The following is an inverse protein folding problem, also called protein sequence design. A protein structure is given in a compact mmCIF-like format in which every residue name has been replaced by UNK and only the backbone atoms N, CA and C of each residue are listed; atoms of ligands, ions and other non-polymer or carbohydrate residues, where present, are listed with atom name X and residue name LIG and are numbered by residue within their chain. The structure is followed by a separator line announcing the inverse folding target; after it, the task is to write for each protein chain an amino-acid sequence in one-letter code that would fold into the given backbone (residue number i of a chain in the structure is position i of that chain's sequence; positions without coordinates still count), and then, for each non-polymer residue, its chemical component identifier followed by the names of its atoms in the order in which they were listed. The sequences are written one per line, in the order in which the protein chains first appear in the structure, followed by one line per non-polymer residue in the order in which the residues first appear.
data_IF_892513442630
#
_entry.id   IF_892513442630
#
_cell.length_a   1.000
_cell.length_b   1.000
_cell.length_c   1.000
_cell.angle_alpha   90.00
_cell.angle_beta   90.00
_cell.angle_gamma   90.00
#
_symmetry.space_group_name_H-M   'P 1'
#
loop_
_entity.id
_entity.type
_entity.pdbx_description
1 polymer ?
#
# COMPACT_ATOMS: atom_id res chain seq x y z
N UNK A 1 -20.52 23.33 15.17
CA UNK A 1 -20.93 22.04 14.53
C UNK A 1 -20.05 21.74 13.44
N UNK A 2 -19.12 20.58 13.29
CA UNK A 2 -18.58 20.48 11.75
C UNK A 2 -18.95 19.52 11.52
N UNK A 3 -19.27 19.67 9.72
CA UNK A 3 -19.71 18.21 8.96
C UNK A 3 -18.65 17.79 7.83
N UNK A 4 -18.83 16.87 6.71
CA UNK A 4 -17.69 16.42 5.99
C UNK A 4 -17.64 17.97 4.86
N UNK A 5 -19.02 18.78 4.82
CA UNK A 5 -19.19 19.51 3.51
C UNK A 5 -19.10 21.13 4.00
N UNK A 6 -18.76 21.49 5.78
CA UNK A 6 -18.62 22.95 6.06
C UNK A 6 -18.66 22.91 7.63
N UNK A 7 -18.80 24.01 8.35
CA UNK A 7 -18.75 24.64 9.22
C UNK A 7 -19.98 25.63 9.73
N UNK A 8 -20.86 25.07 10.84
CA UNK A 8 -21.87 25.95 11.39
C UNK A 8 -21.52 26.29 13.03
N UNK A 9 -20.99 27.79 12.86
CA UNK A 9 -20.34 27.97 14.30
C UNK A 9 -20.95 29.75 14.99
N UNK A 10 -20.85 29.83 15.17
CA UNK A 10 -21.05 31.22 16.87
C UNK A 10 -19.54 31.86 16.88
N UNK A 11 -19.18 33.06 16.74
CA UNK A 11 -18.35 34.02 17.43
C UNK A 11 -17.43 35.01 16.27
N UNK A 12 -16.37 35.51 16.45
CA UNK A 12 -15.46 36.47 15.46
C UNK A 12 -15.03 35.33 14.62
N UNK A 13 -15.95 34.95 13.49
CA UNK A 13 -15.44 33.99 12.66
C UNK A 13 -14.93 35.50 10.77
N UNK A 14 -13.90 35.37 10.56
CA UNK A 14 -14.29 36.38 9.23
C UNK A 14 -14.02 34.74 8.11
N UNK A 15 -15.01 35.88 7.36
CA UNK A 15 -15.71 34.64 6.11
C UNK A 15 -15.32 35.41 4.89
N UNK A 16 -14.03 36.30 4.68
CA UNK A 16 -13.92 36.07 3.84
C UNK A 16 -12.36 35.42 3.49
N UNK A 17 -11.47 35.14 4.27
CA UNK A 17 -10.39 34.01 4.52
C UNK A 17 -10.94 32.71 4.12
N UNK A 18 -12.32 32.09 4.85
CA UNK A 18 -12.57 30.94 4.32
C UNK A 18 -13.42 30.63 3.12
N UNK A 19 -13.84 32.10 2.49
CA UNK A 19 -14.34 32.08 1.03
C UNK A 19 -13.13 32.07 -0.22
N UNK A 20 -11.93 32.88 0.27
CA UNK A 20 -10.89 32.33 -0.80
C UNK A 20 -10.50 31.11 -1.16
N UNK A 21 -10.16 30.00 0.17
CA UNK A 21 -10.22 28.82 0.03
C UNK A 21 -11.20 27.98 -0.48
N UNK A 22 -12.77 28.55 -1.04
CA UNK A 22 -14.13 28.17 -1.28
C UNK A 22 -14.53 27.07 -0.23
N UNK A 23 -14.46 27.61 1.09
CA UNK A 23 -14.75 26.26 2.22
C UNK A 23 -16.18 26.90 2.52
N UNK A 24 -17.44 26.02 2.92
CA UNK A 24 -18.43 26.66 3.52
C UNK A 24 -18.74 26.85 4.47
N UNK A 25 -19.13 27.95 5.48
CA UNK A 25 -18.73 28.39 7.08
C UNK A 25 -20.68 28.79 6.75
N UNK A 26 -21.37 28.92 7.70
CA UNK A 26 -22.38 29.55 8.80
C UNK A 26 -22.15 30.48 9.92
N UNK A 27 -22.54 31.29 10.17
CA UNK A 27 -22.18 31.58 11.61
C UNK A 27 -23.91 32.05 11.77
N UNK A 28 -24.38 31.59 12.76
CA UNK A 28 -25.16 31.48 13.81
C UNK A 28 -24.75 32.78 14.87
N UNK A 29 -25.40 33.51 15.77
CA UNK A 29 -25.30 35.05 16.31
C UNK A 29 -26.40 34.34 17.26
N UNK A 30 -26.04 34.62 18.80
CA UNK A 30 -27.03 34.51 20.01
C UNK A 30 -27.22 35.85 19.85
N UNK A 31 -28.38 36.28 20.99
CA UNK A 31 -28.92 37.31 21.29
C UNK A 31 -28.96 37.48 22.97
N UNK A 32 -29.02 38.90 23.64
CA UNK A 32 -28.60 39.06 24.74
C UNK A 32 -29.79 38.44 25.55
N UNK A 33 -31.04 38.24 24.94
CA UNK A 33 -31.58 37.17 25.71
C UNK A 33 -31.93 35.78 25.39
N UNK A 34 -31.11 35.04 24.90
CA UNK A 34 -30.83 33.91 24.55
C UNK A 34 -29.14 34.20 23.77
N UNK A 35 -27.92 33.96 24.83
CA UNK A 35 -26.82 34.10 24.27
C UNK A 35 -26.22 32.26 23.70
N UNK A 36 -25.72 32.18 23.47
CA UNK A 36 -25.15 30.98 22.72
C UNK A 36 -23.86 30.32 23.68
N UNK A 37 -24.36 29.37 24.91
CA UNK A 37 -23.38 28.92 25.61
C UNK A 37 -22.69 27.52 25.68
N UNK A 38 -23.61 26.98 24.92
CA UNK A 38 -23.18 25.42 24.61
C UNK A 38 -23.93 25.28 23.07
N UNK A 39 -22.92 23.97 22.70
CA UNK A 39 -22.84 23.82 21.37
C UNK A 39 -24.44 23.42 20.72
N UNK A 40 -25.59 23.19 21.49
CA UNK A 40 -26.60 22.55 21.27
C UNK A 40 -27.58 23.68 20.71
N UNK A 41 -27.28 25.07 21.10
CA UNK A 41 -27.51 26.52 21.21
C UNK A 41 -27.41 26.94 19.60
N UNK A 42 -26.32 26.27 18.88
CA UNK A 42 -26.39 26.98 17.20
C UNK A 42 -27.58 26.37 16.93
N UNK A 43 -28.41 25.06 17.49
CA UNK A 43 -28.86 24.79 16.02
C UNK A 43 -30.23 25.71 16.12
N UNK A 44 -30.81 26.53 17.39
CA UNK A 44 -32.28 26.91 16.92
C UNK A 44 -31.43 28.95 16.49
N UNK A 45 -30.45 28.49 16.80
CA UNK A 45 -29.64 30.18 16.51
C UNK A 45 -29.47 30.71 14.93
N UNK A 46 -30.04 31.66 14.94
CA UNK A 46 -30.25 31.95 13.62
C UNK A 46 -28.63 32.38 12.87
N UNK A 47 -28.77 32.28 11.41
CA UNK A 47 -27.68 32.61 10.97
C UNK A 47 -27.63 34.06 10.51
N UNK A 48 -26.53 34.33 10.68
CA UNK A 48 -26.25 35.79 10.28
C UNK A 48 -24.99 36.56 9.15
N UNK A 49 -24.64 35.37 8.84
CA UNK A 49 -23.57 35.49 7.88
C UNK A 49 -23.24 33.96 7.13
N UNK A 50 -22.57 34.00 5.82
CA UNK A 50 -22.18 32.71 5.29
C UNK A 50 -21.14 33.18 4.66
N UNK A 51 -20.53 31.82 3.89
CA UNK A 51 -19.33 31.79 2.60
C UNK A 51 -20.58 31.60 1.38
N UNK A 52 -19.94 32.08 0.44
CA UNK A 52 -20.67 32.28 -1.01
C UNK A 52 -20.96 30.27 -1.29
N UNK A 53 -19.98 29.50 -1.09
CA UNK A 53 -20.32 28.17 -0.90
C UNK A 53 -21.13 27.70 0.08
N UNK A 54 -21.44 27.92 1.30
CA UNK A 54 -22.29 27.68 1.95
C UNK A 54 -23.63 27.72 1.17
N UNK A 55 -24.06 29.45 0.49
CA UNK A 55 -24.76 29.96 0.03
C UNK A 55 -25.76 28.33 -1.58
N UNK A 56 -24.48 28.32 -1.61
CA UNK A 56 -25.01 27.38 -2.92
C UNK A 56 -24.89 25.90 -2.57
N UNK A 57 -25.60 25.69 -1.65
CA UNK A 57 -25.81 24.55 -0.64
C UNK A 57 -27.55 25.09 -0.45
N UNK A 58 -28.11 25.97 -0.58
CA UNK A 58 -29.41 26.79 -0.18
C UNK A 58 -29.26 27.33 0.81
N UNK A 59 -28.07 27.70 1.96
CA UNK A 59 -27.98 27.80 3.01
C UNK A 59 -28.63 29.67 3.22
N UNK A 60 -29.40 30.10 3.51
CA UNK A 60 -29.52 31.48 3.63
C UNK A 60 -29.74 32.48 5.05
N UNK A 61 -29.31 33.58 5.17
CA UNK A 61 -29.25 34.64 6.61
C UNK A 61 -30.78 34.55 6.61
N UNK A 62 -30.68 33.89 8.40
CA UNK A 62 -32.04 33.80 8.96
C UNK A 62 -32.88 32.68 9.36
N UNK A 63 -32.12 31.47 8.39
CA UNK A 63 -32.12 29.96 8.96
C UNK A 63 -31.88 29.86 10.02
N UNK A 64 -32.43 28.76 10.52
CA UNK A 64 -31.83 28.26 11.56
C UNK A 64 -30.81 27.57 12.11
N UNK A 65 -29.62 27.35 12.47
CA UNK A 65 -28.77 26.94 12.57
C UNK A 65 -29.05 25.23 12.21
N UNK A 66 -30.04 24.91 12.74
CA UNK A 66 -30.19 23.41 12.65
C UNK A 66 -30.52 23.35 10.78
N UNK A 67 -31.36 23.90 10.31
CA UNK A 67 -31.52 23.80 8.98
C UNK A 67 -30.40 24.13 8.08
N UNK A 68 -29.10 25.08 8.62
CA UNK A 68 -27.96 25.47 7.51
C UNK A 68 -27.55 23.68 7.79
N UNK A 69 -27.02 22.42 8.96
CA UNK A 69 -26.65 21.80 9.24
C UNK A 69 -27.34 20.87 8.35
N UNK A 70 -28.46 20.43 8.07
CA UNK A 70 -28.95 19.67 7.90
C UNK A 70 -29.21 19.87 5.89
N UNK A 71 -28.69 21.00 5.73
CA UNK A 71 -28.38 21.63 3.85
C UNK A 71 -26.82 20.95 3.95
N UNK A 72 -26.02 21.17 5.28
CA UNK A 72 -24.73 20.80 4.84
C UNK A 72 -24.46 19.57 4.90
N UNK A 73 -25.40 18.48 5.39
CA UNK A 73 -25.27 17.40 5.27
C UNK A 73 -26.10 16.67 4.25
N UNK A 74 -26.62 17.22 3.67
CA UNK A 74 -27.33 16.64 2.30
C UNK A 74 -26.47 17.25 1.15
N UNK A 75 -25.83 18.46 1.05
CA UNK A 75 -24.36 18.61 -0.11
C UNK A 75 -23.32 17.76 0.30
N UNK A 76 -23.04 16.85 1.47
CA UNK A 76 -22.04 15.97 1.96
C UNK A 76 -22.26 14.55 1.01
N UNK A 77 -24.04 14.73 0.85
CA UNK A 77 -24.26 13.10 0.61
C UNK A 77 -24.11 13.09 -1.50
N UNK A 78 -24.22 14.19 -1.76
CA UNK A 78 -24.03 14.90 -3.24
C UNK A 78 -22.27 14.78 -4.11
N UNK A 79 -21.54 15.10 -2.89
CA UNK A 79 -20.55 14.63 -2.87
C UNK A 79 -20.09 13.46 -2.93
N UNK A 80 -20.00 12.86 -4.31
CA UNK A 80 -19.04 11.81 -4.17
C UNK A 80 -17.76 12.00 -4.13
N UNK A 81 -17.33 11.15 -3.05
CA UNK A 81 -15.61 11.15 -2.90
C UNK A 81 -15.03 12.01 -3.76
N UNK A 82 -14.03 12.20 -4.03
CA UNK A 82 -13.24 12.47 -4.97
C UNK A 82 -12.88 11.51 -5.94
N UNK A 83 -13.65 11.81 -7.38
CA UNK A 83 -13.77 10.57 -8.18
C UNK A 83 -12.49 10.25 -8.08
N UNK A 84 -12.05 8.56 -7.54
CA UNK A 84 -10.83 7.82 -7.29
C UNK A 84 -10.36 7.77 -8.87
N UNK A 85 -9.14 8.93 -8.97
CA UNK A 85 -8.47 8.67 -10.42
C UNK A 85 -8.43 7.40 -10.69
N UNK A 86 -9.10 6.91 -11.82
CA UNK A 86 -9.38 5.36 -12.05
C UNK A 86 -8.27 4.22 -11.38
N UNK A 87 -7.94 4.05 -10.82
CA UNK A 87 -6.23 3.07 -10.20
C UNK A 87 -6.84 1.86 -10.81
N UNK A 88 -5.88 1.39 -11.46
CA UNK A 88 -5.77 0.17 -11.49
C UNK A 88 -5.51 -0.67 -10.07
N UNK A 89 -6.10 -1.61 -9.56
CA UNK A 89 -6.48 -2.29 -8.69
C UNK A 89 -5.98 -3.26 -8.91
N UNK A 90 -4.14 -3.66 -8.78
CA UNK A 90 -3.64 -4.91 -8.69
C UNK A 90 -4.51 -5.80 -7.10
N UNK A 91 -4.64 -6.94 -7.94
CA UNK A 91 -5.02 -7.67 -6.58
C UNK A 91 -4.22 -8.88 -5.98
N UNK A 92 -2.94 -9.13 -6.56
CA UNK A 92 -1.65 -9.75 -6.04
C UNK A 92 -0.50 -9.84 -6.37
N UNK A 93 0.62 -10.37 -5.72
CA UNK A 93 1.40 -10.68 -6.94
C UNK A 93 1.35 -12.46 -7.56
N UNK A 94 1.01 -12.09 -9.00
CA UNK A 94 0.95 -13.41 -9.40
C UNK A 94 2.19 -14.15 -10.05
N UNK A 95 3.67 -13.68 -10.59
CA UNK A 95 4.75 -14.40 -10.97
C UNK A 95 5.75 -13.55 -10.64
N UNK A 96 7.08 -14.53 -10.25
CA UNK A 96 8.17 -13.67 -10.91
C UNK A 96 8.93 -14.10 -11.84
N UNK A 97 9.62 -13.57 -12.40
CA UNK A 97 10.73 -14.32 -13.41
C UNK A 97 12.12 -14.60 -13.57
N UNK A 98 12.64 -15.51 -13.44
CA UNK A 98 14.36 -15.68 -13.77
C UNK A 98 14.24 -16.05 -15.12
N UNK A 99 15.36 -15.44 -15.72
CA UNK A 99 16.26 -16.08 -16.95
C UNK A 99 17.49 -16.83 -16.61
N UNK A 100 17.61 -17.80 -16.39
CA UNK A 100 18.36 -19.17 -16.06
C UNK A 100 19.58 -20.02 -17.53
N UNK A 101 20.48 -20.41 -17.30
CA UNK A 101 21.58 -20.49 -18.11
C UNK A 101 20.83 -22.39 -18.40
N UNK A 102 20.94 -22.82 -16.96
CA UNK A 102 20.47 -24.51 -16.98
C UNK A 102 19.46 -24.95 -16.40
N UNK A 103 18.27 -25.14 -17.04
CA UNK A 103 17.13 -25.35 -16.21
C UNK A 103 17.02 -26.38 -15.38
N UNK A 104 17.98 -27.00 -15.59
CA UNK A 104 17.75 -28.51 -14.67
C UNK A 104 19.14 -28.22 -13.34
N UNK A 105 19.85 -27.54 -13.86
CA UNK A 105 20.63 -26.85 -12.56
C UNK A 105 19.88 -26.04 -11.56
N UNK A 106 18.92 -25.68 -12.38
CA UNK A 106 18.27 -24.19 -11.44
C UNK A 106 16.60 -25.14 -10.46
N UNK A 107 15.95 -26.25 -11.46
CA UNK A 107 15.61 -27.02 -11.25
C UNK A 107 15.60 -27.55 -9.49
N UNK A 108 16.80 -28.14 -9.81
CA UNK A 108 17.63 -28.75 -8.40
C UNK A 108 17.64 -27.65 -7.32
N UNK A 109 18.05 -26.30 -7.23
CA UNK A 109 17.78 -25.49 -6.86
C UNK A 109 16.32 -25.50 -6.00
N UNK A 110 15.86 -25.01 -7.24
CA UNK A 110 14.36 -24.62 -6.78
C UNK A 110 13.49 -25.67 -5.86
N UNK A 111 13.69 -26.65 -6.58
CA UNK A 111 13.34 -27.71 -5.90
C UNK A 111 13.80 -28.31 -4.37
N UNK A 112 14.94 -28.84 -4.34
CA UNK A 112 15.94 -29.61 -3.26
C UNK A 112 16.35 -28.67 -2.34
N UNK A 113 16.49 -27.34 -2.94
CA UNK A 113 16.76 -26.05 -1.64
C UNK A 113 15.86 -26.01 -1.30
N UNK A 114 14.89 -24.93 -2.03
CA UNK A 114 13.71 -24.08 -1.50
C UNK A 114 12.99 -24.95 -1.45
N UNK A 115 12.43 -26.05 -1.83
CA UNK A 115 11.55 -27.01 -1.38
C UNK A 115 10.44 -26.68 -2.23
N UNK A 116 10.39 -25.74 -3.40
CA UNK A 116 9.45 -25.39 -3.93
C UNK A 116 8.69 -26.55 -5.45
N UNK A 117 7.62 -26.50 -4.98
CA UNK A 117 6.80 -27.33 -5.71
C UNK A 117 6.72 -27.27 -7.50
N UNK A 118 7.23 -27.78 -8.08
CA UNK A 118 7.16 -27.83 -9.88
C UNK A 118 5.68 -27.86 -10.27
N UNK A 119 5.26 -27.35 -10.87
CA UNK A 119 3.91 -27.12 -11.55
C UNK A 119 3.59 -26.63 -12.71
N UNK A 120 2.93 -27.77 -13.41
CA UNK A 120 2.60 -27.69 -15.12
C UNK A 120 2.43 -26.19 -15.56
N UNK A 121 3.25 -26.01 -16.91
CA UNK A 121 3.45 -24.74 -17.40
C UNK A 121 3.17 -25.30 -18.66
N UNK A 122 2.25 -23.96 -19.57
CA UNK A 122 1.78 -24.54 -20.76
C UNK A 122 2.87 -24.44 -21.74
N UNK A 123 2.66 -25.07 -22.92
CA UNK A 123 3.07 -25.31 -24.00
C UNK A 123 3.67 -23.99 -25.02
N UNK A 124 4.86 -23.29 -24.23
CA UNK A 124 4.92 -22.31 -24.74
C UNK A 124 6.51 -22.74 -26.04
N UNK A 125 6.55 -21.98 -27.15
CA UNK A 125 7.60 -22.15 -28.22
C UNK A 125 9.21 -21.58 -27.42
N UNK A 126 9.01 -21.52 -26.35
CA UNK A 126 10.94 -21.20 -25.29
C UNK A 126 10.76 -22.48 -24.35
N UNK A 127 12.00 -22.86 -23.65
CA UNK A 127 11.70 -23.60 -22.61
C UNK A 127 12.05 -23.15 -21.33
N UNK A 128 11.29 -23.67 -20.39
CA UNK A 128 11.61 -22.83 -19.13
C UNK A 128 10.51 -24.34 -17.82
N UNK A 129 10.50 -23.56 -16.74
CA UNK A 129 9.67 -24.36 -15.60
C UNK A 129 9.19 -23.13 -14.72
N UNK A 130 8.13 -23.72 -14.01
CA UNK A 130 7.03 -22.58 -13.26
C UNK A 130 7.10 -23.62 -11.55
N UNK A 131 7.00 -22.91 -10.99
CA UNK A 131 7.44 -23.45 -9.66
C UNK A 131 6.27 -22.64 -9.02
N UNK A 132 5.33 -23.26 -7.72
CA UNK A 132 4.36 -22.73 -6.85
C UNK A 132 5.11 -22.22 -5.50
N UNK A 133 4.79 -21.13 -5.18
CA UNK A 133 5.31 -20.22 -4.00
C UNK A 133 4.11 -19.87 -3.14
N UNK A 134 3.32 -20.56 -2.28
CA UNK A 134 2.33 -20.08 -1.79
C UNK A 134 1.42 -19.64 -2.90
N UNK A 135 0.63 -18.46 -2.98
CA UNK A 135 -0.12 -18.02 -3.84
C UNK A 135 0.66 -17.32 -5.32
N UNK A 136 1.84 -16.79 -5.04
CA UNK A 136 2.78 -16.18 -6.38
C UNK A 136 3.35 -17.69 -6.94
N UNK A 137 3.75 -17.71 -8.23
CA UNK A 137 4.25 -18.39 -8.88
C UNK A 137 5.51 -18.30 -9.39
N UNK A 138 7.14 -18.74 -9.11
CA UNK A 138 8.18 -18.54 -10.11
C UNK A 138 8.40 -18.95 -11.34
N UNK A 139 8.73 -18.42 -12.46
CA UNK A 139 8.95 -18.37 -13.86
C UNK A 139 10.29 -18.88 -14.14
N UNK A 140 11.03 -19.85 -14.52
CA UNK A 140 12.42 -19.90 -15.30
C UNK A 140 11.76 -20.29 -16.75
N UNK A 141 12.50 -19.18 -17.08
CA UNK A 141 12.87 -18.80 -18.76
C UNK A 141 14.40 -19.31 -18.85
N UNK A 142 14.58 -20.38 -20.00
CA UNK A 142 15.85 -20.64 -20.10
C UNK A 142 16.26 -19.48 -21.16
N UNK A 143 17.67 -19.16 -21.51
CA UNK A 143 18.28 -18.08 -21.52
C UNK A 143 18.19 -18.38 -23.41
N UNK A 144 17.75 -17.17 -24.25
CA UNK A 144 18.03 -17.24 -25.41
C UNK A 144 17.88 -15.89 -25.86
N UNK A 145 17.65 -15.84 -27.42
CA UNK A 145 17.79 -14.39 -28.50
C UNK A 145 16.96 -13.42 -27.47
N UNK A 146 15.47 -14.16 -26.92
CA UNK A 146 14.43 -12.82 -26.82
C UNK A 146 13.94 -12.91 -25.34
N UNK A 147 14.76 -13.71 -24.31
CA UNK A 147 14.67 -13.48 -22.70
C UNK A 147 15.18 -12.53 -22.37
N UNK A 148 16.22 -12.13 -22.50
CA UNK A 148 16.85 -11.27 -21.77
C UNK A 148 17.72 -12.10 -21.20
N UNK A 149 19.04 -11.34 -20.97
CA UNK A 149 20.78 -12.02 -20.02
C UNK A 149 20.04 -13.07 -19.10
N UNK A 150 20.89 -14.14 -18.73
CA UNK A 150 20.76 -14.79 -17.35
C UNK A 150 21.14 -14.55 -16.40
N UNK A 151 20.78 -14.56 -15.11
CA UNK A 151 21.36 -14.31 -13.79
C UNK A 151 21.17 -12.79 -13.76
N UNK A 152 22.29 -12.48 -12.66
CA UNK A 152 22.14 -10.97 -11.94
C UNK A 152 23.11 -10.45 -12.55
N UNK A 153 22.88 -9.12 -13.12
CA UNK A 153 23.26 -8.17 -14.18
C UNK A 153 24.24 -7.43 -13.57
N UNK A 154 24.23 -7.47 -12.09
CA UNK A 154 25.00 -6.50 -10.71
C UNK A 154 26.18 -7.45 -11.52
N UNK A 155 27.44 -6.61 -11.47
CA UNK A 155 29.20 -6.70 -10.99
C UNK A 155 28.88 -7.86 -9.83
N UNK A 156 29.85 -8.99 -9.37
CA UNK A 156 29.37 -9.63 -8.76
C UNK A 156 29.92 -8.98 -7.00
N UNK A 157 30.72 -7.96 -7.11
CA UNK A 157 30.86 -6.80 -5.51
C UNK A 157 29.76 -6.01 -5.22
N UNK A 158 28.96 -5.66 -5.86
CA UNK A 158 27.76 -5.08 -6.23
C UNK A 158 26.18 -6.37 -5.48
N UNK A 159 26.61 -7.53 -5.83
CA UNK A 159 25.64 -8.45 -5.31
C UNK A 159 25.57 -8.67 -3.61
N UNK A 160 24.76 -7.70 -3.13
CA UNK A 160 24.89 -8.19 -1.71
C UNK A 160 23.52 -7.63 -1.56
N UNK A 161 23.23 -7.89 0.19
CA UNK A 161 21.53 -7.98 0.36
C UNK A 161 20.97 -6.96 0.40
N UNK A 162 21.32 -5.84 -0.44
CA UNK A 162 21.03 -3.96 -0.38
C UNK A 162 20.47 -4.60 -2.26
N UNK A 163 20.60 -5.36 -2.73
CA UNK A 163 20.81 -5.35 -4.16
C UNK A 163 19.07 -5.87 -4.63
N UNK A 164 18.75 -5.83 -6.03
CA UNK A 164 17.47 -6.28 -6.34
C UNK A 164 17.41 -8.08 -6.24
N UNK A 165 16.65 -8.54 -5.10
CA UNK A 165 16.25 -9.75 -4.63
C UNK A 165 14.85 -9.86 -4.59
N UNK A 166 14.74 -11.15 -4.78
CA UNK A 166 13.06 -11.62 -4.25
C UNK A 166 12.96 -12.68 -2.86
N UNK A 167 11.98 -11.93 -2.07
CA UNK A 167 12.37 -12.62 -0.69
C UNK A 167 11.13 -13.48 -0.69
N UNK A 168 11.45 -14.80 0.11
CA UNK A 168 10.51 -16.00 0.36
C UNK A 168 10.71 -16.13 1.88
N UNK A 169 9.19 -16.37 2.03
CA UNK A 169 8.73 -16.38 3.87
C UNK A 169 9.18 -18.42 3.96
N UNK A 170 10.00 -18.18 4.97
CA UNK A 170 10.43 -19.63 5.67
C UNK A 170 9.73 -19.50 7.49
N UNK A 171 9.39 -20.53 7.39
CA UNK A 171 9.15 -20.91 9.15
C UNK A 171 10.30 -20.63 9.94
N UNK A 172 11.51 -20.32 9.83
CA UNK A 172 12.56 -20.20 10.78
C UNK A 172 13.59 -19.98 10.21
N UNK A 173 13.80 -18.40 9.82
CA UNK A 173 15.20 -17.79 8.80
C UNK A 173 16.86 -18.02 9.76
N UNK A 174 16.61 -18.76 10.65
CA UNK A 174 18.10 -19.10 11.64
C UNK A 174 17.90 -20.12 11.48
N UNK A 175 16.90 -20.81 11.38
CA UNK A 175 16.64 -23.09 11.15
C UNK A 175 17.39 -23.07 9.86
N UNK A 176 16.99 -22.35 8.61
CA UNK A 176 17.73 -22.19 7.14
C UNK A 176 19.08 -22.09 7.38
N UNK A 177 19.81 -21.54 8.21
CA UNK A 177 21.27 -21.59 8.19
C UNK A 177 21.94 -23.34 8.14
N UNK A 178 21.96 -24.11 9.39
CA UNK A 178 22.59 -25.32 9.03
C UNK A 178 22.15 -26.01 7.99
N UNK A 179 20.81 -26.22 7.40
CA UNK A 179 20.29 -26.82 6.23
C UNK A 179 21.27 -26.22 4.90
N UNK A 180 21.09 -24.91 4.67
CA UNK A 180 21.90 -24.20 3.70
C UNK A 180 23.22 -24.99 3.84
N UNK A 181 23.98 -24.83 4.92
CA UNK A 181 25.40 -25.83 5.08
C UNK A 181 25.78 -26.90 4.76
N UNK A 182 24.50 -27.83 5.02
CA UNK A 182 24.51 -29.23 4.70
C UNK A 182 24.17 -29.40 3.37
N UNK A 183 23.79 -28.85 2.73
CA UNK A 183 23.22 -28.50 0.88
C UNK A 183 24.23 -27.58 0.28
N UNK A 184 25.59 -27.51 0.74
CA UNK A 184 26.61 -26.76 0.04
C UNK A 184 25.88 -25.17 -0.57
N UNK A 185 25.40 -24.84 -0.01
CA UNK A 185 24.92 -23.27 -0.68
C UNK A 185 26.02 -22.38 0.16
N UNK A 186 26.27 -21.21 -0.26
CA UNK A 186 26.48 -20.14 0.11
C UNK A 186 26.00 -19.44 0.35
N UNK A 187 25.86 -18.97 1.66
CA UNK A 187 24.88 -17.89 2.70
C UNK A 187 26.14 -16.57 2.36
N UNK A 188 24.96 -15.70 1.38
CA UNK A 188 25.73 -14.14 1.14
C UNK A 188 25.78 -13.14 2.13
N UNK A 189 24.53 -13.14 3.02
CA UNK A 189 24.54 -12.54 4.81
C UNK A 189 23.49 -13.24 5.45
N UNK A 190 23.79 -12.89 6.91
CA UNK A 190 22.89 -13.21 7.70
C UNK A 190 23.26 -14.37 7.98
N UNK A 191 22.26 -14.82 9.25
CA UNK A 191 21.04 -14.54 9.81
C UNK A 191 21.07 -12.89 10.24
N UNK A 192 20.36 -12.37 9.71
CA UNK A 192 20.13 -11.14 10.66
C UNK A 192 18.62 -10.29 11.10
N UNK A 193 18.40 -9.49 12.15
CA UNK A 193 17.56 -8.84 12.36
C UNK A 193 17.34 -8.10 11.55
N UNK A 194 15.99 -7.26 11.05
CA UNK A 194 15.71 -6.06 10.41
C UNK A 194 15.16 -5.57 12.36
N UNK A 195 14.86 -4.12 11.73
CA UNK A 195 14.34 -3.17 12.59
C UNK A 195 13.29 -3.49 13.33
N UNK A 196 11.93 -4.26 12.58
CA UNK A 196 11.03 -4.93 12.73
C UNK A 196 10.56 -5.80 13.83
N UNK A 197 11.78 -6.60 13.80
CA UNK A 197 12.19 -8.28 14.78
C UNK A 197 12.20 -8.77 13.70
N UNK A 198 12.09 -8.65 12.07
CA UNK A 198 11.69 -10.27 11.18
C UNK A 198 13.39 -10.90 11.32
N UNK A 199 13.73 -11.52 10.88
CA UNK A 199 14.94 -12.38 10.19
C UNK A 199 15.51 -12.50 9.21
N UNK A 200 16.25 -12.38 8.39
CA UNK A 200 16.55 -12.53 6.83
C UNK A 200 18.00 -12.74 7.10
N UNK A 201 18.34 -14.26 5.74
CA UNK A 201 19.14 -14.62 5.32
C UNK A 201 18.85 -14.31 3.69
N UNK A 202 20.12 -14.20 3.30
CA UNK A 202 20.15 -14.07 2.17
C UNK A 202 21.26 -15.16 1.41
N UNK A 203 21.22 -15.94 0.37
CA UNK A 203 21.42 -16.80 -0.62
C UNK A 203 21.77 -16.22 -2.41
N UNK A 204 22.30 -17.17 -3.04
CA UNK A 204 21.72 -17.08 -4.55
C UNK A 204 21.65 -18.44 -5.23
N UNK A 205 20.79 -17.97 -6.14
CA UNK A 205 20.88 -19.19 -6.79
C UNK A 205 21.69 -19.18 -7.95
N UNK A 206 21.56 -20.71 -8.76
CA UNK A 206 22.96 -21.39 -9.09
C UNK A 206 23.59 -20.08 -10.61
N UNK A 207 22.67 -18.79 -10.41
CA UNK A 207 22.85 -17.94 -11.83
C UNK A 207 23.19 -16.34 -11.17
N UNK A 208 23.24 -16.69 -10.43
CA UNK A 208 23.17 -15.00 -8.91
C UNK A 208 22.61 -14.58 -8.92
N UNK A 209 21.53 -14.76 -9.16
CA UNK A 209 19.70 -14.20 -9.12
C UNK A 209 19.93 -14.13 -7.05
N UNK A 210 19.52 -12.82 -6.28
CA UNK A 210 19.92 -12.76 -5.13
C UNK A 210 18.47 -13.38 -4.01
N UNK A 211 18.33 -14.19 -3.56
CA UNK A 211 16.92 -14.79 -2.76
C UNK A 211 17.43 -14.49 -1.31
N UNK A 212 16.61 -13.35 -0.55
CA UNK A 212 16.16 -13.41 0.99
C UNK A 212 15.45 -14.74 0.90
N UNK A 213 15.36 -15.11 2.35
CA UNK A 213 14.75 -15.85 3.48
C UNK A 213 14.49 -15.45 4.39
N UNK A 214 13.10 -15.00 4.84
CA UNK A 214 12.64 -14.10 5.75
C UNK A 214 11.76 -14.90 6.71
N UNK A 215 11.67 -14.46 7.92
CA UNK A 215 10.71 -15.04 8.64
C UNK A 215 10.67 -13.64 9.91
N UNK A 216 9.04 -13.79 10.55
CA UNK A 216 8.85 -13.33 11.34
C UNK A 216 9.72 -13.31 13.07
N UNK A 217 9.89 -12.03 13.81
CA UNK A 217 10.52 -12.63 14.93
C UNK A 217 9.90 -13.29 16.04
N UNK A 218 10.34 -14.15 16.68
CA UNK A 218 9.98 -15.18 17.56
C UNK A 218 9.60 -14.43 18.77
N UNK A 219 8.10 -14.52 18.88
CA UNK A 219 7.20 -14.35 20.01
C UNK A 219 8.03 -14.56 21.56
#
# INVERSE_FOLDING_TARGET
ILTRSGIVGCGIYDLQTPAEFGQAIAIARGTPANPLTEPEDLFEARIVGLTPRAAAFGITVGMTGREAVELMLLAGRSASAPASTPALRVKDIDHATFVVRDLERSRRFYVDVLGLREVPRPAFSFAGLWFQAGRTQIHLILEYAASGPAGNLLPPEKRGSRSQHLAFAVEDAEAVVPVLRALDVPILSGPKPRPDGYLQTFIQDPDGHIIELCSPPKG
#
